data_IF_926441981782
#
_entry.id   IF_926441981782
#
_cell.length_a   1.000
_cell.length_b   1.000
_cell.length_c   1.000
_cell.angle_alpha   90.00
_cell.angle_beta   90.00
_cell.angle_gamma   90.00
#
_symmetry.space_group_name_H-M   'P 1'
#
loop_
_entity.id
_entity.type
_entity.pdbx_description
1 polymer ?
#
# COMPACT_ATOMS: atom_id res chain seq x y z
N UNK A 1 -16.44 -0.60 -1.04
CA UNK A 1 -16.16 -0.90 -2.42
C UNK A 1 -14.92 -1.78 -2.52
N UNK A 2 -15.00 -2.67 -3.28
CA UNK A 2 -14.63 -3.60 -3.50
C UNK A 2 -12.93 -3.85 -4.02
N UNK A 3 -11.79 -4.36 -3.72
CA UNK A 3 -10.32 -4.40 -4.38
C UNK A 3 -10.52 -4.37 -5.77
N UNK A 4 -9.61 -4.03 -6.87
CA UNK A 4 -9.13 -4.28 -7.99
C UNK A 4 -8.66 -5.47 -8.21
N UNK A 5 -8.68 -6.64 -9.19
CA UNK A 5 -7.81 -7.87 -9.26
C UNK A 5 -6.35 -7.07 -9.46
N UNK A 6 -5.70 -5.81 -9.64
CA UNK A 6 -4.98 -5.75 -9.70
C UNK A 6 -4.35 -5.13 -8.34
N UNK A 7 -5.31 -4.85 -7.07
CA UNK A 7 -4.51 -4.53 -5.75
C UNK A 7 -4.94 -5.87 -5.24
N UNK A 8 -5.55 -6.70 -5.76
CA UNK A 8 -5.64 -7.87 -4.89
C UNK A 8 -4.14 -9.04 -5.26
N UNK A 9 -3.94 -8.34 -6.11
CA UNK A 9 -2.59 -9.35 -6.96
C UNK A 9 -1.44 -8.77 -6.23
N UNK A 10 -1.51 -7.16 -5.89
CA UNK A 10 -0.23 -6.66 -5.25
C UNK A 10 0.07 -6.94 -3.85
N UNK A 11 -1.47 -7.21 -3.24
CA UNK A 11 -1.21 -7.34 -1.54
C UNK A 11 -0.41 -8.62 -1.56
N UNK A 12 0.63 -8.59 -0.72
CA UNK A 12 1.52 -9.53 -0.10
C UNK A 12 2.51 -9.66 -1.10
N UNK A 13 2.76 -9.11 -1.78
CA UNK A 13 4.11 -8.79 -2.80
C UNK A 13 5.23 -8.18 -2.23
N UNK A 14 6.56 -8.90 -2.58
CA UNK A 14 7.92 -7.80 -2.29
C UNK A 14 8.13 -6.88 -3.17
N UNK A 15 8.71 -5.89 -2.83
CA UNK A 15 9.04 -4.39 -3.90
C UNK A 15 9.05 -3.53 -3.65
N UNK A 16 9.37 -2.37 -3.88
CA UNK A 16 9.25 -1.09 -3.64
C UNK A 16 8.52 0.22 -4.93
N UNK A 17 8.50 -0.50 -6.02
CA UNK A 17 7.76 0.58 -6.76
C UNK A 17 6.27 -0.31 -6.95
N UNK A 18 5.45 0.93 -7.44
CA UNK A 18 3.90 0.70 -7.68
C UNK A 18 3.97 -0.39 -8.52
N UNK A 19 3.24 -1.18 -8.31
CA UNK A 19 3.23 -2.01 -10.06
C UNK A 19 1.92 -1.67 -10.32
N UNK A 20 1.31 -0.81 -10.49
CA UNK A 20 0.85 -0.44 -11.78
C UNK A 20 -0.15 1.10 -11.63
N UNK A 21 0.12 2.19 -13.10
CA UNK A 21 -0.10 3.19 -13.43
C UNK A 21 -1.89 3.64 -12.62
N UNK A 22 -2.27 2.91 -12.36
CA UNK A 22 -3.54 3.49 -11.31
C UNK A 22 -3.71 3.68 -9.73
N UNK A 23 -2.43 3.28 -9.24
CA UNK A 23 -1.74 3.93 -8.42
C UNK A 23 -1.18 5.40 -8.02
N UNK A 24 -1.94 5.98 -7.66
CA UNK A 24 -1.14 7.21 -7.35
C UNK A 24 -0.71 7.69 -6.07
N UNK A 25 0.36 8.66 -5.94
CA UNK A 25 1.21 8.48 -4.45
C UNK A 25 0.16 9.29 -3.62
N UNK A 26 -0.45 9.06 -2.57
CA UNK A 26 -1.48 9.97 -1.18
C UNK A 26 0.03 9.98 -0.54
N UNK A 27 0.05 11.97 -0.61
CA UNK A 27 1.09 12.45 0.36
C UNK A 27 1.61 11.62 1.00
N UNK A 28 3.18 11.29 0.64
CA UNK A 28 3.64 10.88 1.69
C UNK A 28 3.87 11.65 2.77
N UNK A 29 3.27 11.41 4.92
CA UNK A 29 3.57 11.86 5.84
C UNK A 29 4.58 10.70 5.96
N UNK A 30 5.90 10.81 5.62
CA UNK A 30 7.10 10.14 5.54
C UNK A 30 7.24 9.70 6.93
N UNK A 31 6.44 9.79 8.54
CA UNK A 31 6.98 9.40 9.19
C UNK A 31 5.85 8.64 9.75
N UNK A 32 5.50 7.27 9.66
CA UNK A 32 4.37 6.38 10.44
C UNK A 32 5.36 5.32 11.26
N UNK A 33 5.38 6.13 13.03
CA UNK A 33 5.43 5.31 13.19
C UNK A 33 5.52 3.39 13.69
N UNK A 34 5.49 2.89 12.53
CA UNK A 34 4.43 1.41 12.50
C UNK A 34 5.56 0.48 11.26
N UNK A 35 6.43 1.50 10.46
CA UNK A 35 7.14 0.89 9.10
C UNK A 35 6.26 0.71 8.22
N UNK A 36 5.16 2.06 8.13
CA UNK A 36 4.73 2.21 6.58
C UNK A 36 5.75 3.23 6.30
N UNK A 37 6.17 2.73 4.66
CA UNK A 37 7.22 3.74 4.30
C UNK A 37 6.62 3.92 2.83
N UNK A 38 5.18 4.05 2.17
CA UNK A 38 4.80 4.83 1.36
C UNK A 38 2.99 4.44 1.00
N UNK A 39 2.65 5.45 1.03
CA UNK A 39 1.10 5.17 0.48
C UNK A 39 0.24 5.89 -0.34
N UNK A 40 -0.50 4.69 -1.47
CA UNK A 40 -0.80 4.92 -2.94
C UNK A 40 -2.67 4.73 -2.81
N UNK A 41 -3.22 5.51 -3.63
CA UNK A 41 -4.82 5.64 -3.68
C UNK A 41 -4.64 4.85 -5.00
N UNK A 42 -5.48 3.75 -5.43
CA UNK A 42 -5.60 3.58 -6.16
C UNK A 42 -6.81 3.86 -7.25
N UNK A 43 -7.26 5.10 -8.52
CA UNK A 43 -8.09 5.48 -8.65
C UNK A 43 -9.31 4.74 -9.69
N UNK A 44 -8.51 3.08 -9.76
CA UNK A 44 -9.96 2.48 -9.97
C UNK A 44 -10.88 1.99 -9.26
N UNK A 45 -10.44 1.72 -7.89
CA UNK A 45 -10.87 1.12 -6.85
C UNK A 45 -11.19 1.64 -5.87
N UNK A 46 -10.51 3.32 -5.50
CA UNK A 46 -10.73 3.94 -4.28
C UNK A 46 -9.91 3.51 -3.26
N UNK A 47 -9.15 2.03 -3.29
CA UNK A 47 -8.34 1.66 -1.97
C UNK A 47 -7.27 2.14 -1.90
N UNK A 48 -6.83 1.85 -0.81
CA UNK A 48 -5.39 2.34 -0.40
C UNK A 48 -4.76 1.05 -0.37
N UNK A 49 -3.00 1.72 -0.90
CA UNK A 49 -2.11 0.21 -0.85
C UNK A 49 -0.92 1.17 -0.01
N UNK A 50 -0.35 0.24 0.96
CA UNK A 50 0.83 0.94 1.77
C UNK A 50 1.78 -0.15 1.04
N UNK A 51 3.12 0.36 1.11
CA UNK A 51 4.71 -0.58 1.44
C UNK A 51 4.75 -0.28 2.65
N UNK A 52 4.87 -1.45 3.42
CA UNK A 52 5.22 -1.87 4.45
C UNK A 52 6.44 -2.38 4.65
N UNK A 53 7.68 -1.71 5.44
CA UNK A 53 9.00 -2.00 5.33
C UNK A 53 9.18 -2.33 7.03
N UNK A 54 8.85 -3.72 7.55
CA UNK A 54 8.94 -4.32 8.53
C UNK A 54 10.29 -3.75 9.45
N UNK A 55 11.66 -4.35 8.46
CA UNK A 55 13.04 -3.88 9.30
C UNK A 55 13.87 -4.27 7.88
N UNK A 56 15.10 -4.07 8.35
CA UNK A 56 16.56 -3.56 7.33
C UNK A 56 16.27 -5.10 6.86
N UNK A 57 16.32 -6.13 7.42
CA UNK A 57 16.34 -7.29 7.17
C UNK A 57 15.66 -8.53 6.03
N UNK A 58 14.22 -7.84 6.00
CA UNK A 58 12.87 -7.89 5.32
C UNK A 58 12.70 -7.13 4.36
N UNK A 59 12.20 -7.79 3.34
CA UNK A 59 12.00 -7.26 1.72
C UNK A 59 10.74 -6.56 2.28
N UNK A 60 10.64 -4.97 1.36
CA UNK A 60 9.61 -4.39 1.97
C UNK A 60 8.11 -5.19 1.02
N UNK A 61 6.90 -5.15 1.31
CA UNK A 61 5.79 -5.57 0.87
C UNK A 61 4.53 -4.74 1.13
N UNK A 62 3.95 -5.23 -0.45
CA UNK A 62 2.43 -4.34 -0.33
C UNK A 62 1.52 -5.06 0.61
N UNK A 63 0.68 -4.18 0.95
CA UNK A 63 -0.51 -4.21 2.07
C UNK A 63 -1.68 -3.16 1.52
N UNK A 64 -3.24 -4.04 1.58
CA UNK A 64 -4.68 -3.13 1.46
C UNK A 64 -4.38 -2.84 2.48
N UNK A 65 -4.59 -1.95 2.57
CA UNK A 65 -5.74 -1.14 3.73
C UNK A 65 -7.17 -1.38 3.19
N UNK A 66 -7.56 -2.07 3.61
CA UNK A 66 -9.58 -1.60 4.06
C UNK A 66 -9.45 -0.88 4.70
N UNK A 67 -10.18 0.43 4.24
CA UNK A 67 -10.75 1.25 5.43
C UNK A 67 -11.64 0.45 6.64
N UNK A 68 -10.99 -0.08 7.55
CA UNK A 68 -11.29 -0.55 8.53
C UNK A 68 -9.90 -0.94 9.83
N UNK A 69 -10.05 0.58 10.21
CA UNK A 69 -9.91 0.78 11.83
C UNK A 69 -9.85 2.07 12.31
N UNK A 70 -10.54 2.73 12.45
CA UNK A 70 -10.28 3.77 13.75
C UNK A 70 -11.73 3.72 14.57
N UNK A 71 -11.38 2.61 15.21
CA UNK A 71 -12.82 2.35 16.63
C UNK A 71 -12.10 3.17 17.80
#
# INVERSE_FOLDING_TARGET
MLPCERCKRQAGRPGHLPPHKDLEAARANAQSQDGAAYVYHCRQCGHTMVLRSPSLEAPDYWVLEDQASSA
#
